data_IF_797955510443
#
_entry.id   IF_797955510443
#
_cell.length_a   1.000
_cell.length_b   1.000
_cell.length_c   1.000
_cell.angle_alpha   90.00
_cell.angle_beta   90.00
_cell.angle_gamma   90.00
#
_symmetry.space_group_name_H-M   'P 1'
#
loop_
_entity.id
_entity.type
_entity.pdbx_description
1 polymer ?
#
# COMPACT_ATOMS: atom_id res chain seq x y z
N UNK A 1 -5.14 -10.29 -46.78
CA UNK A 1 -3.83 -10.45 -46.26
C UNK A 1 -3.64 -9.56 -44.78
N UNK A 2 -4.00 -9.93 -43.84
CA UNK A 2 -4.23 -9.58 -42.55
C UNK A 2 -3.09 -10.10 -41.87
N UNK A 3 -1.81 -10.47 -42.10
CA UNK A 3 -0.86 -11.35 -41.32
C UNK A 3 -0.97 -10.86 -39.73
N UNK A 4 -1.10 -11.50 -38.84
CA UNK A 4 -0.76 -11.58 -37.82
C UNK A 4 -0.28 -10.22 -36.84
N UNK A 5 -0.73 -9.83 -35.72
CA UNK A 5 -0.24 -9.40 -34.47
C UNK A 5 -0.48 -10.02 -33.85
N UNK A 6 0.39 -11.10 -33.62
CA UNK A 6 0.42 -12.29 -32.36
C UNK A 6 1.79 -12.17 -31.94
N UNK A 7 2.14 -10.59 -31.68
CA UNK A 7 3.37 -10.26 -30.94
C UNK A 7 3.12 -10.73 -29.06
N UNK A 8 3.13 -11.35 -28.74
CA UNK A 8 3.32 -11.66 -27.47
C UNK A 8 3.59 -10.31 -26.61
N UNK A 9 2.89 -9.62 -26.24
CA UNK A 9 3.58 -8.24 -25.14
C UNK A 9 4.18 -9.27 -24.32
N UNK A 10 5.04 -8.66 -24.11
CA UNK A 10 6.01 -8.99 -23.23
C UNK A 10 5.59 -8.21 -21.86
N UNK A 11 5.37 -8.71 -20.79
CA UNK A 11 4.39 -8.35 -19.13
C UNK A 11 5.31 -7.18 -18.96
N UNK A 12 4.88 -6.20 -18.55
CA UNK A 12 6.14 -5.23 -18.10
C UNK A 12 6.63 -5.58 -16.75
N UNK A 13 7.90 -5.41 -16.38
CA UNK A 13 8.66 -6.19 -15.27
C UNK A 13 8.60 -5.12 -14.18
N UNK A 14 7.67 -3.71 -14.38
CA UNK A 14 7.35 -2.61 -13.52
C UNK A 14 5.97 -2.66 -12.65
N UNK A 15 5.67 -2.29 -11.53
CA UNK A 15 4.90 -2.55 -10.53
C UNK A 15 4.63 -0.82 -10.71
N UNK A 16 3.18 -0.70 -11.27
CA UNK A 16 2.50 1.28 -10.95
C UNK A 16 1.86 1.09 -9.47
N UNK A 17 2.32 2.41 -8.71
CA UNK A 17 1.94 2.67 -7.82
C UNK A 17 0.87 3.60 -8.06
N UNK A 18 -0.72 3.95 -7.74
CA UNK A 18 -1.62 4.76 -7.57
C UNK A 18 -1.23 5.65 -6.15
N UNK A 19 -1.16 6.81 -6.18
CA UNK A 19 -0.57 7.53 -4.89
C UNK A 19 -1.13 8.63 -5.25
N UNK A 20 -2.00 9.62 -5.11
CA UNK A 20 -2.93 10.58 -5.00
C UNK A 20 -2.01 11.80 -4.34
N UNK A 21 -1.73 10.84 -2.80
CA UNK A 21 -0.96 12.26 -2.04
C UNK A 21 0.28 11.57 -1.51
N UNK A 22 1.13 12.09 -2.28
CA UNK A 22 2.69 12.17 -1.50
C UNK A 22 2.58 13.50 -1.38
N UNK A 23 3.72 13.32 -0.19
CA UNK A 23 3.74 14.83 0.76
C UNK A 23 5.39 14.64 1.20
N UNK A 24 5.84 16.30 1.73
CA UNK A 24 7.05 16.24 2.26
C UNK A 24 6.98 16.42 3.39
N UNK A 25 7.99 15.51 4.55
CA UNK A 25 7.80 15.22 5.12
C UNK A 25 9.40 16.20 6.20
N UNK A 26 9.29 16.59 6.97
CA UNK A 26 10.22 17.21 7.61
C UNK A 26 10.63 16.65 9.21
N UNK A 27 11.68 16.17 9.73
CA UNK A 27 11.60 15.88 10.89
C UNK A 27 13.01 16.29 11.72
N UNK A 28 13.03 16.87 13.12
CA UNK A 28 13.73 17.51 13.36
C UNK A 28 14.25 16.45 14.40
N UNK A 29 14.98 15.92 14.74
CA UNK A 29 15.80 14.74 16.14
C UNK A 29 16.79 15.20 16.48
N UNK A 30 17.04 14.67 17.65
CA UNK A 30 18.80 14.71 18.15
C UNK A 30 19.65 13.36 18.49
N UNK A 31 20.54 13.66 17.26
CA UNK A 31 21.40 12.55 17.49
C UNK A 31 22.80 13.36 18.15
N UNK A 32 23.41 12.07 19.46
CA UNK A 32 24.48 12.56 20.18
C UNK A 32 24.73 14.09 20.86
N UNK A 33 23.49 14.55 20.93
CA UNK A 33 23.42 15.83 21.81
C UNK A 33 23.56 17.04 20.49
N UNK A 34 23.42 16.65 19.20
CA UNK A 34 23.06 17.60 18.38
C UNK A 34 21.96 17.38 17.72
N UNK A 35 21.29 18.54 17.22
CA UNK A 35 20.20 18.27 16.34
C UNK A 35 20.25 18.53 14.69
N UNK A 36 19.54 16.91 14.48
CA UNK A 36 19.70 17.13 12.85
C UNK A 36 17.93 17.28 12.20
N UNK A 37 18.15 17.47 10.96
CA UNK A 37 16.91 17.76 10.13
C UNK A 37 17.27 16.37 9.14
N UNK A 38 16.26 15.68 8.89
CA UNK A 38 15.45 15.05 7.73
C UNK A 38 14.40 15.36 6.71
N UNK A 39 14.74 15.39 5.55
CA UNK A 39 13.69 16.07 4.68
C UNK A 39 13.78 14.35 4.18
N UNK A 40 12.25 13.96 4.10
CA UNK A 40 12.07 12.87 2.77
C UNK A 40 10.71 12.94 2.29
N UNK A 41 10.86 12.24 1.25
CA UNK A 41 9.19 12.46 0.10
C UNK A 41 8.63 11.26 1.75
N UNK A 42 6.89 12.02 1.99
CA UNK A 42 6.32 10.62 2.72
C UNK A 42 4.99 10.39 2.08
N UNK A 43 3.96 10.11 2.64
CA UNK A 43 2.79 9.53 1.65
C UNK A 43 2.78 8.16 1.79
N UNK A 44 1.52 7.09 1.84
CA UNK A 44 1.31 5.54 2.01
C UNK A 44 2.21 5.29 0.75
N UNK A 45 1.55 5.39 -0.48
CA UNK A 45 1.96 4.91 -2.29
C UNK A 45 3.71 5.26 -1.83
N UNK A 46 4.21 6.48 -1.48
CA UNK A 46 5.49 6.48 -1.55
C UNK A 46 6.40 5.33 -0.41
N UNK A 47 5.67 5.07 0.20
CA UNK A 47 6.15 3.96 1.25
C UNK A 47 6.17 3.11 0.89
N UNK A 48 5.15 2.63 -0.03
CA UNK A 48 4.92 1.23 -0.48
C UNK A 48 5.69 0.99 -1.86
N UNK A 49 5.82 2.11 -2.72
CA UNK A 49 6.60 2.20 -3.69
C UNK A 49 8.37 1.82 -3.25
N UNK A 50 8.87 2.52 -2.01
CA UNK A 50 10.28 2.50 -1.64
C UNK A 50 10.54 0.93 -1.20
N UNK A 51 9.49 0.57 -0.54
CA UNK A 51 9.38 -1.32 0.06
C UNK A 51 9.58 -1.93 -1.50
N UNK A 52 8.85 -1.92 -2.06
CA UNK A 52 8.99 -2.36 -3.58
C UNK A 52 10.77 -2.34 -3.76
N UNK A 53 10.89 -0.75 -4.15
CA UNK A 53 12.32 -1.20 -4.68
C UNK A 53 13.27 -1.69 -3.90
N UNK A 54 13.41 -1.65 -1.88
CA UNK A 54 14.04 -2.83 -1.60
C UNK A 54 13.90 -4.27 -1.76
N UNK A 55 12.56 -4.31 -1.66
CA UNK A 55 12.57 -6.06 -2.15
C UNK A 55 13.07 -6.40 -3.35
N UNK A 56 13.83 -5.86 -4.35
CA UNK A 56 13.82 -5.95 -5.79
C UNK A 56 13.11 -5.49 -6.76
N UNK A 57 12.25 -5.09 -7.01
CA UNK A 57 11.30 -4.76 -7.54
C UNK A 57 11.40 -3.25 -8.36
N UNK A 58 10.51 -2.74 -9.72
CA UNK A 58 10.79 -1.86 -10.15
C UNK A 58 9.57 -1.32 -9.99
N UNK A 59 9.18 -0.16 -9.13
CA UNK A 59 7.70 0.51 -8.63
C UNK A 59 7.81 1.90 -9.87
N UNK A 60 7.03 1.81 -10.27
CA UNK A 60 6.19 3.40 -10.87
C UNK A 60 5.40 4.05 -10.27
N UNK A 61 5.63 4.78 -9.42
CA UNK A 61 5.04 5.92 -8.12
C UNK A 61 4.58 6.57 -9.29
N UNK A 62 3.33 6.29 -9.29
CA UNK A 62 2.19 7.61 -10.40
C UNK A 62 1.24 8.46 -9.14
N UNK A 63 1.87 9.79 -9.37
CA UNK A 63 1.99 10.49 -8.05
C UNK A 63 1.86 12.16 -8.73
N UNK A 64 1.14 13.42 -8.58
CA UNK A 64 1.14 14.80 -8.61
C UNK A 64 1.86 15.39 -7.82
N UNK A 65 2.90 16.18 -8.21
CA UNK A 65 3.59 16.71 -7.80
C UNK A 65 3.35 18.17 -8.26
N UNK A 66 3.73 19.35 -7.18
CA UNK A 66 3.33 20.44 -7.72
C UNK A 66 4.08 21.64 -6.46
N UNK A 67 4.65 23.13 -6.59
CA UNK A 67 5.23 23.87 -5.83
C UNK A 67 5.85 24.00 -5.61
N UNK A 68 6.25 24.60 -4.37
CA UNK A 68 7.39 24.49 -4.02
C UNK A 68 8.16 23.05 -3.32
N UNK A 69 7.61 22.67 -2.33
CA UNK A 69 6.98 21.33 -2.07
C UNK A 69 7.16 20.19 -2.64
N UNK A 70 6.71 20.18 -4.23
CA UNK A 70 6.71 19.06 -5.14
C UNK A 70 7.94 19.90 -6.46
N UNK A 71 8.56 21.04 -5.97
CA UNK A 71 10.12 20.85 -6.43
C UNK A 71 10.89 19.91 -6.12
N UNK A 72 10.83 20.22 -4.23
CA UNK A 72 11.78 19.31 -3.30
C UNK A 72 11.66 17.67 -3.73
N UNK A 73 9.98 17.55 -3.65
CA UNK A 73 9.66 15.88 -3.94
C UNK A 73 10.53 15.58 -4.95
N UNK A 74 10.39 16.22 -6.31
CA UNK A 74 11.11 15.82 -7.58
C UNK A 74 12.75 15.45 -7.15
N UNK A 75 13.35 15.93 -6.25
CA UNK A 75 14.45 15.64 -6.10
C UNK A 75 14.93 14.47 -5.29
N UNK A 76 14.05 14.39 -4.42
CA UNK A 76 14.02 13.30 -3.35
C UNK A 76 13.81 11.96 -4.12
N UNK A 77 12.52 11.81 -4.65
CA UNK A 77 11.99 11.04 -5.35
C UNK A 77 12.78 10.27 -6.13
N UNK A 78 13.82 10.76 -6.87
CA UNK A 78 14.80 10.55 -7.96
C UNK A 78 14.31 9.33 -8.59
N UNK A 79 15.07 7.92 -9.22
CA UNK A 79 15.07 6.99 -9.93
C UNK A 79 13.26 6.56 -9.52
N UNK A 80 12.99 6.73 -8.19
CA UNK A 80 11.84 5.63 -8.11
C UNK A 80 10.65 6.17 -9.16
N UNK A 81 10.65 7.44 -9.46
CA UNK A 81 8.91 8.40 -9.96
C UNK A 81 10.01 8.41 -11.64
N UNK A 82 10.52 8.39 -12.13
CA UNK A 82 10.95 9.50 -13.17
C UNK A 82 9.46 9.50 -14.09
N UNK A 83 9.09 8.00 -14.32
CA UNK A 83 8.16 7.87 -15.14
C UNK A 83 6.45 7.78 -14.74
N UNK A 84 6.08 8.60 -13.90
CA UNK A 84 4.88 8.40 -13.21
C UNK A 84 4.77 9.91 -12.14
N UNK A 85 5.31 10.95 -12.61
CA UNK A 85 5.10 12.23 -11.92
C UNK A 85 4.57 12.54 -13.05
N UNK A 86 3.24 13.55 -12.30
CA UNK A 86 2.12 14.17 -12.77
C UNK A 86 2.44 15.90 -12.74
N UNK A 87 2.49 16.97 -13.32
CA UNK A 87 2.60 18.35 -12.96
C UNK A 87 1.20 18.88 -11.96
N UNK A 88 1.38 19.64 -11.20
CA UNK A 88 0.33 20.07 -10.62
C UNK A 88 0.48 20.93 -10.05
N UNK A 89 -0.79 22.14 -10.50
CA UNK A 89 -0.70 23.88 -9.84
C UNK A 89 -0.63 23.72 -8.60
N UNK A 90 -1.01 23.36 -7.71
CA UNK A 90 -0.61 23.27 -6.43
C UNK A 90 0.36 22.85 -5.60
N UNK A 91 0.37 23.41 -4.17
CA UNK A 91 1.39 22.46 -4.02
C UNK A 91 1.18 21.44 -3.13
N UNK A 92 1.75 20.29 -3.26
CA UNK A 92 1.43 19.06 -2.31
C UNK A 92 1.78 19.27 -0.76
N UNK A 93 0.83 18.75 0.20
CA UNK A 93 1.09 18.90 1.57
C UNK A 93 2.56 18.47 1.96
N UNK A 94 2.81 18.91 3.32
CA UNK A 94 3.58 18.46 3.75
C UNK A 94 3.81 18.84 5.50
N UNK A 95 4.56 18.33 6.25
CA UNK A 95 4.61 18.72 7.99
C UNK A 95 5.86 18.42 8.30
N UNK A 96 6.24 19.50 9.73
CA UNK A 96 7.34 19.42 10.32
C UNK A 96 6.73 18.82 11.68
N UNK A 97 7.72 17.90 11.63
CA UNK A 97 7.58 16.92 13.22
C UNK A 97 9.00 17.00 14.23
N UNK A 98 8.72 18.12 15.31
CA UNK A 98 9.72 17.45 16.29
C UNK A 98 10.01 16.49 16.71
N UNK A 99 10.71 15.46 17.18
CA UNK A 99 10.80 14.19 18.13
C UNK A 99 12.18 14.42 19.05
N UNK A 100 12.75 15.71 19.50
CA UNK A 100 14.12 15.55 19.84
C UNK A 100 13.47 15.66 21.65
N UNK A 101 12.58 15.44 21.90
CA UNK A 101 12.03 14.67 23.10
C UNK A 101 11.37 13.45 23.25
N UNK A 102 12.46 12.62 22.44
CA UNK A 102 11.48 11.37 22.45
C UNK A 102 10.02 11.11 21.27
N UNK A 103 8.88 12.22 21.78
CA UNK A 103 7.72 11.99 21.13
C UNK A 103 7.74 12.70 20.07
N UNK A 104 6.96 12.60 19.23
CA UNK A 104 6.22 13.17 17.65
C UNK A 104 5.52 14.17 18.29
N UNK A 105 5.85 15.13 17.77
CA UNK A 105 4.81 16.37 18.06
C UNK A 105 5.15 17.12 16.39
N UNK A 106 4.04 17.36 16.14
CA UNK A 106 3.43 17.79 14.58
C UNK A 106 3.70 19.49 15.60
N UNK A 107 4.50 20.42 14.08
CA UNK A 107 4.64 21.66 15.01
C UNK A 107 4.46 22.72 13.86
N UNK A 108 4.44 21.80 12.80
CA UNK A 108 3.90 22.62 11.00
C UNK A 108 3.29 21.64 10.48
N UNK A 109 1.85 22.15 9.75
CA UNK A 109 0.86 21.03 8.52
C UNK A 109 0.84 22.07 7.78
N UNK A 110 1.30 21.67 6.32
CA UNK A 110 0.99 21.83 5.18
C UNK A 110 -0.35 21.45 4.53
N UNK A 111 -1.94 21.62 4.95
CA UNK A 111 -2.87 20.41 4.34
C UNK A 111 -2.52 20.37 2.32
N UNK A 112 -2.51 19.14 2.08
CA UNK A 112 -2.77 19.38 0.48
C UNK A 112 -3.86 19.87 -0.13
N UNK A 113 -4.06 20.53 -1.07
CA UNK A 113 -5.10 21.31 -1.55
C UNK A 113 -6.09 20.35 -2.70
N UNK A 114 -7.42 20.42 -3.04
CA UNK A 114 -7.88 19.91 -3.52
C UNK A 114 -7.48 19.67 -4.95
N UNK A 115 -7.49 18.38 -5.97
CA UNK A 115 -6.90 18.44 -6.90
C UNK A 115 -7.96 18.85 -8.50
N UNK A 116 -7.10 19.59 -9.46
CA UNK A 116 -7.91 19.86 -10.30
C UNK A 116 -8.57 18.55 -11.18
N UNK A 117 -9.62 18.46 -11.39
CA UNK A 117 -10.09 17.56 -12.99
C UNK A 117 -9.14 16.84 -13.96
N UNK A 118 -8.68 17.65 -14.29
CA UNK A 118 -7.13 17.58 -15.38
C UNK A 118 -6.26 16.68 -14.57
N UNK A 119 -5.85 17.54 -13.29
CA UNK A 119 -4.60 16.11 -12.60
C UNK A 119 -5.34 15.15 -12.15
N UNK A 120 -6.12 14.94 -11.69
CA UNK A 120 -7.11 13.91 -11.83
C UNK A 120 -7.20 12.83 -13.18
N UNK A 121 -7.31 13.26 -14.10
CA UNK A 121 -7.49 12.42 -15.39
C UNK A 121 -5.85 11.97 -15.70
N UNK A 122 -4.87 13.07 -15.67
CA UNK A 122 -3.84 12.78 -15.99
C UNK A 122 -2.98 11.81 -15.39
N UNK A 123 -3.55 12.03 -13.53
CA UNK A 123 -3.24 10.75 -12.92
C UNK A 123 -3.44 9.74 -12.65
N UNK A 124 -4.88 9.02 -13.28
CA UNK A 124 -5.60 8.14 -14.03
C UNK A 124 -4.63 7.91 -15.46
N UNK A 125 -4.74 8.49 -15.84
CA UNK A 125 -3.70 7.99 -17.19
C UNK A 125 -2.19 7.46 -17.49
N UNK A 126 -1.62 8.36 -16.29
CA UNK A 126 -0.37 7.48 -16.15
C UNK A 126 -0.04 6.26 -15.65
N UNK A 127 -1.11 6.77 -14.48
CA UNK A 127 -1.07 4.99 -13.77
C UNK A 127 -1.61 4.28 -14.45
N UNK A 128 -2.59 4.41 -15.44
CA UNK A 128 -3.11 3.35 -16.75
C UNK A 128 -1.69 3.04 -17.81
N UNK A 129 -1.24 3.68 -18.06
CA UNK A 129 -0.14 3.34 -19.02
C UNK A 129 1.14 2.82 -18.21
N UNK A 130 1.32 3.32 -17.28
CA UNK A 130 2.37 2.01 -16.20
C UNK A 130 2.01 0.79 -15.69
N UNK A 131 0.72 0.87 -15.72
CA UNK A 131 -0.40 -0.54 -15.25
C UNK A 131 -0.90 -1.64 -15.75
N UNK A 132 -1.16 -0.66 -17.63
CA UNK A 132 -1.78 -1.85 -18.13
C UNK A 132 -0.20 -2.74 -18.69
N UNK A 133 -0.63 -4.33 -18.67
CA UNK A 133 0.13 -5.25 -19.47
C UNK A 133 1.04 -5.60 -18.17
N UNK A 134 1.58 -5.21 -16.89
CA UNK A 134 2.14 -5.40 -15.53
C UNK A 134 1.33 -6.47 -15.07
N UNK A 135 1.66 -7.19 -14.41
CA UNK A 135 1.33 -8.49 -13.32
C UNK A 135 0.59 -8.14 -12.25
N UNK A 136 0.82 -6.63 -11.79
CA UNK A 136 0.66 -6.55 -10.41
C UNK A 136 0.20 -4.86 -10.92
N UNK A 137 -0.39 -3.80 -10.35
CA UNK A 137 -0.74 -2.44 -9.80
C UNK A 137 -1.18 -2.32 -8.76
N UNK A 138 -0.57 -1.34 -7.14
CA UNK A 138 -0.92 -0.94 -6.29
C UNK A 138 -1.73 0.14 -6.04
N UNK A 139 -3.16 0.08 -5.77
CA UNK A 139 -3.47 1.44 -5.26
C UNK A 139 -3.97 2.03 -3.64
N UNK A 140 -3.35 2.94 -3.53
CA UNK A 140 -3.21 3.15 -2.24
C UNK A 140 -3.99 4.72 -2.14
N UNK A 141 -4.68 4.94 -0.85
CA UNK A 141 -5.56 6.45 -0.57
C UNK A 141 -4.98 7.61 -0.94
N UNK A 142 -6.28 8.57 -0.66
CA UNK A 142 -5.46 9.90 -0.81
C UNK A 142 -5.90 10.06 0.52
N UNK A 143 -5.33 11.99 0.54
CA UNK A 143 -5.81 12.48 1.76
C UNK A 143 -6.95 13.27 1.58
N UNK A 144 -7.63 13.41 2.51
CA UNK A 144 -9.18 13.66 2.29
C UNK A 144 -9.51 15.22 1.97
N UNK A 145 -8.21 15.84 2.54
CA UNK A 145 -8.37 17.59 2.09
C UNK A 145 -8.34 17.86 1.01
N UNK A 146 -7.67 16.29 -0.08
CA UNK A 146 -7.44 16.42 -1.56
C UNK A 146 -9.02 16.54 -2.53
N UNK A 147 -9.98 16.33 -2.00
CA UNK A 147 -10.91 16.07 -2.18
C UNK A 147 -11.25 15.01 -3.50
N UNK A 148 -10.82 14.10 -3.57
CA UNK A 148 -10.65 13.19 -4.97
C UNK A 148 -12.56 12.84 -5.18
N UNK A 149 -12.88 12.21 -6.07
CA UNK A 149 -14.12 11.38 -5.80
C UNK A 149 -13.33 10.16 -5.43
N UNK A 150 -14.97 9.23 -5.38
CA UNK A 150 -14.25 8.05 -4.70
C UNK A 150 -14.37 7.16 -6.10
N UNK A 151 -15.18 7.61 -6.79
CA UNK A 151 -15.64 7.09 -8.49
C UNK A 151 -14.35 6.67 -9.22
N UNK A 152 -13.20 7.39 -8.71
CA UNK A 152 -11.64 8.01 -9.45
C UNK A 152 -11.15 6.14 -9.08
N UNK A 153 -11.53 5.43 -7.78
CA UNK A 153 -11.09 4.43 -7.58
C UNK A 153 -11.78 2.96 -8.03
N UNK A 154 -12.85 3.19 -8.02
CA UNK A 154 -13.50 2.28 -8.83
C UNK A 154 -13.13 2.47 -10.10
N UNK A 155 -13.01 3.17 -10.49
CA UNK A 155 -12.36 3.58 -12.60
C UNK A 155 -11.44 2.72 -12.54
N UNK A 156 -9.64 3.02 -11.71
CA UNK A 156 -8.62 3.04 -11.97
C UNK A 156 -8.59 1.18 -11.55
N UNK A 157 -9.10 0.84 -10.34
CA UNK A 157 -9.25 -0.36 -9.87
C UNK A 157 -9.96 -1.59 -11.09
N UNK A 158 -10.74 -1.19 -12.06
CA UNK A 158 -11.71 -1.99 -13.32
C UNK A 158 -10.54 -1.84 -14.63
N UNK A 159 -10.30 -0.42 -14.37
CA UNK A 159 -9.20 -0.23 -16.31
C UNK A 159 -7.95 -0.87 -15.94
N UNK A 160 -7.38 -1.02 -14.54
CA UNK A 160 -6.20 -1.83 -14.34
C UNK A 160 -6.80 -3.41 -14.40
N UNK A 161 -6.96 -4.02 -13.49
CA UNK A 161 -7.97 -5.28 -13.94
C UNK A 161 -8.43 -5.50 -15.73
N UNK A 162 -9.00 -4.88 -16.09
CA UNK A 162 -9.50 -4.79 -17.74
C UNK A 162 -8.13 -5.09 -18.50
N UNK A 163 -7.13 -3.63 -18.15
CA UNK A 163 -5.39 -4.17 -18.43
C UNK A 163 -4.83 -5.58 -18.38
N UNK A 164 -5.04 -6.19 -17.38
CA UNK A 164 -4.82 -7.44 -17.09
C UNK A 164 -4.09 -7.59 -16.02
N UNK A 165 -3.95 -6.27 -15.34
CA UNK A 165 -3.17 -6.08 -14.01
C UNK A 165 -3.85 -6.69 -12.62
N UNK A 166 -3.50 -7.78 -11.78
CA UNK A 166 -3.95 -7.74 -10.64
C UNK A 166 -3.88 -6.74 -9.41
N UNK A 167 -4.61 -6.60 -8.85
CA UNK A 167 -4.81 -4.86 -8.30
C UNK A 167 -4.70 -5.24 -6.80
N UNK A 168 -3.67 -4.75 -5.64
CA UNK A 168 -3.41 -4.43 -4.77
C UNK A 168 -4.10 -3.52 -4.17
N UNK A 169 -4.75 -3.43 -3.18
CA UNK A 169 -5.26 -1.71 -2.58
C UNK A 169 -5.04 -2.07 -0.93
N UNK A 170 -5.04 -1.30 -1.02
CA UNK A 170 -4.73 -0.28 0.66
C UNK A 170 -5.37 0.72 0.87
N UNK A 171 -7.13 0.40 1.31
CA UNK A 171 -8.03 1.77 1.38
C UNK A 171 -8.52 1.87 2.64
N UNK A 172 -9.27 2.85 2.58
CA UNK A 172 -10.60 3.07 4.12
C UNK A 172 -11.83 3.13 3.13
N UNK A 173 -12.60 3.68 3.93
CA UNK A 173 -13.59 4.30 4.15
C UNK A 173 -14.60 4.56 2.81
N UNK A 174 -14.50 5.32 2.09
CA UNK A 174 -15.39 5.39 0.66
C UNK A 174 -14.56 5.23 -0.55
N UNK A 175 -13.32 5.34 -0.51
CA UNK A 175 -12.23 4.64 -1.71
C UNK A 175 -12.72 3.28 -1.76
N UNK A 176 -12.38 2.35 -0.68
CA UNK A 176 -12.21 1.22 -0.43
C UNK A 176 -13.49 0.78 -1.29
N UNK A 177 -14.90 1.47 -0.87
CA UNK A 177 -16.11 0.78 -0.99
C UNK A 177 -16.23 0.81 -3.18
N UNK A 178 -15.74 2.55 -2.98
CA UNK A 178 -16.12 2.07 -4.96
C UNK A 178 -14.54 1.23 -5.49
N UNK A 179 -13.32 1.34 -5.02
CA UNK A 179 -12.36 0.31 -5.51
C UNK A 179 -12.96 -1.52 -5.05
N UNK A 180 -13.62 -1.66 -4.56
CA UNK A 180 -14.69 -3.04 -4.14
C UNK A 180 -15.48 -2.98 -5.67
N UNK A 181 -16.36 -2.38 -6.02
CA UNK A 181 -17.28 -1.38 -7.14
C UNK A 181 -16.21 -1.84 -8.37
N UNK A 182 -14.87 -1.84 -8.60
CA UNK A 182 -14.33 -1.90 -9.36
C UNK A 182 -13.43 -2.95 -9.33
N UNK A 183 -13.30 -4.26 -8.85
CA UNK A 183 -13.00 -5.27 -8.15
C UNK A 183 -11.87 -5.21 -7.59
N UNK A 184 -11.16 -6.14 -6.95
CA UNK A 184 -9.78 -5.61 -6.15
C UNK A 184 -9.28 -7.13 -6.36
N UNK A 185 -8.32 -7.84 -6.19
CA UNK A 185 -7.69 -9.15 -6.57
C UNK A 185 -6.68 -9.45 -5.50
N UNK A 186 -6.48 -8.21 -5.08
CA UNK A 186 -6.07 -8.76 -2.76
C UNK A 186 -6.07 -7.14 -2.21
N UNK A 187 -6.60 -7.53 -1.20
CA UNK A 187 -6.95 -6.24 -0.41
C UNK A 187 -6.04 -6.58 1.21
N UNK A 188 -5.60 -5.30 1.43
CA UNK A 188 -4.23 -5.66 2.60
C UNK A 188 -5.56 -4.35 3.58
N UNK A 189 -6.05 -4.29 4.80
CA UNK A 189 -6.53 -3.55 5.58
C UNK A 189 -5.90 -3.70 7.09
N UNK A 190 -6.61 -3.12 7.71
CA UNK A 190 -6.06 -3.00 9.56
C UNK A 190 -7.25 -3.24 10.28
N UNK A 191 -7.04 -4.12 11.10
CA UNK A 191 -8.50 -4.32 11.90
C UNK A 191 -9.64 -2.96 12.45
N UNK A 192 -8.17 -2.02 12.75
CA UNK A 192 -9.23 -0.51 12.84
C UNK A 192 -9.93 0.28 11.87
N UNK A 193 -9.53 -0.07 10.64
CA UNK A 193 -10.15 0.28 9.78
C UNK A 193 -11.21 -0.75 9.12
N UNK A 194 -11.28 -1.73 9.59
CA UNK A 194 -12.61 -2.80 9.40
C UNK A 194 -13.61 -2.40 10.36
N UNK A 195 -13.01 -2.26 11.45
CA UNK A 195 -14.32 -1.59 12.01
C UNK A 195 -14.66 -0.21 12.10
N UNK A 196 -13.92 0.83 12.06
CA UNK A 196 -14.36 2.07 11.72
C UNK A 196 -14.90 2.10 9.93
N UNK A 197 -14.23 1.38 9.26
CA UNK A 197 -15.12 1.34 7.87
C UNK A 197 -16.39 0.35 7.89
N UNK A 198 -17.08 0.06 9.11
CA UNK A 198 -18.25 -0.98 9.10
C UNK A 198 -18.47 -2.34 8.57
N UNK A 199 -17.43 -2.16 8.39
CA UNK A 199 -16.80 -4.18 7.93
C UNK A 199 -16.73 -5.18 9.25
N UNK A 200 -16.35 -4.57 10.10
CA UNK A 200 -16.38 -5.11 11.83
C UNK A 200 -16.86 -4.79 12.52
N UNK A 201 -17.36 -5.81 13.59
CA UNK A 201 -18.05 -5.17 14.76
C UNK A 201 -16.76 -4.83 16.54
N UNK A 202 -16.23 -5.89 15.80
CA UNK A 202 -14.26 -5.71 16.83
C UNK A 202 -13.80 -6.42 16.21
N UNK A 203 -12.29 -6.29 17.09
CA UNK A 203 -10.84 -6.27 16.60
C UNK A 203 -10.60 -8.55 16.31
N UNK A 204 -11.43 -8.67 17.58
CA UNK A 204 -10.96 -10.29 18.11
C UNK A 204 -11.09 -11.45 16.74
N UNK A 205 -10.58 -11.96 16.53
CA UNK A 205 -10.51 -13.13 14.96
C UNK A 205 -11.65 -13.27 14.55
N UNK A 206 -12.35 -13.81 15.81
CA UNK A 206 -14.08 -13.95 14.74
C UNK A 206 -14.78 -12.78 14.17
N UNK A 207 -14.88 -11.80 14.53
CA UNK A 207 -15.00 -10.77 14.14
C UNK A 207 -14.29 -10.05 13.61
N UNK A 208 -12.84 -10.28 13.05
CA UNK A 208 -12.44 -9.60 12.08
C UNK A 208 -12.50 -10.77 11.08
N UNK A 209 -12.62 -12.14 11.13
CA UNK A 209 -13.00 -12.77 10.10
C UNK A 209 -14.16 -12.59 9.07
N UNK A 210 -15.35 -12.40 10.10
CA UNK A 210 -16.02 -11.66 9.68
C UNK A 210 -16.77 -10.65 8.99
N UNK A 211 -15.78 -9.96 9.25
CA UNK A 211 -15.47 -8.59 8.50
C UNK A 211 -14.79 -8.66 7.19
N UNK A 212 -13.78 -9.96 7.06
CA UNK A 212 -13.40 -10.39 6.03
C UNK A 212 -13.85 -10.45 4.93
N UNK A 213 -14.59 -11.58 5.30
CA UNK A 213 -15.55 -12.00 4.00
C UNK A 213 -16.71 -11.23 4.25
N UNK A 214 -17.05 -10.39 4.43
CA UNK A 214 -18.12 -9.24 4.24
C UNK A 214 -17.31 -8.54 2.74
N UNK A 215 -16.10 -7.90 3.11
CA UNK A 215 -15.32 -7.20 2.09
C UNK A 215 -15.16 -7.84 0.87
N UNK A 216 -14.51 -9.51 1.16
CA UNK A 216 -15.08 -10.17 -0.18
C UNK A 216 -16.33 -10.69 -0.83
N UNK A 217 -17.24 -10.51 -0.14
CA UNK A 217 -18.77 -10.51 -0.36
C UNK A 217 -19.11 -8.98 -1.81
N UNK A 218 -18.15 -7.94 -1.19
CA UNK A 218 -18.24 -6.79 -1.83
C UNK A 218 -17.14 -6.15 -2.90
N UNK A 219 -16.65 -7.30 -3.07
CA UNK A 219 -15.38 -7.32 -4.69
C UNK A 219 -14.09 -7.65 -4.30
N UNK A 220 -13.59 -8.25 -3.14
CA UNK A 220 -12.15 -8.36 -2.88
C UNK A 220 -11.98 -10.29 -3.27
N UNK A 221 -11.42 -10.56 -3.88
CA UNK A 221 -10.72 -11.63 -3.79
C UNK A 221 -10.22 -11.79 -2.86
N UNK A 222 -8.93 -11.94 -2.58
CA UNK A 222 -7.95 -12.10 -1.38
C UNK A 222 -8.07 -11.11 -0.27
N UNK A 223 -7.87 -11.05 1.14
CA UNK A 223 -7.87 -10.16 1.93
C UNK A 223 -6.69 -10.60 3.13
N UNK A 224 -5.81 -9.22 3.23
CA UNK A 224 -5.11 -9.47 4.62
C UNK A 224 -5.54 -8.56 5.15
N UNK A 225 -5.88 -9.10 6.50
CA UNK A 225 -6.59 -7.97 7.50
C UNK A 225 -5.22 -8.22 8.96
N UNK A 226 -4.02 -7.24 8.58
CA UNK A 226 -3.24 -6.56 10.39
C UNK A 226 -3.96 -6.18 11.31
N UNK A 227 -3.45 -7.18 12.71
CA UNK A 227 -4.07 -7.04 13.67
C UNK A 227 -3.12 -6.51 14.85
N UNK A 228 -1.98 -5.33 14.48
CA UNK A 228 -0.84 -5.11 14.91
C UNK A 228 -0.41 -6.37 15.95
N UNK A 229 -0.32 -6.18 17.39
CA UNK A 229 0.70 -7.19 17.76
C UNK A 229 0.05 -9.06 17.46
N UNK A 230 -1.29 -8.64 17.41
CA UNK A 230 -1.62 -9.85 17.56
C UNK A 230 -1.33 -10.60 16.04
N UNK A 231 -0.40 -10.22 15.05
CA UNK A 231 -0.05 -10.46 13.37
C UNK A 231 -1.73 -10.43 12.73
N UNK A 232 -1.46 -11.38 11.57
CA UNK A 232 -2.29 -10.88 10.79
C UNK A 232 -3.68 -12.03 10.40
N UNK A 233 -4.82 -11.75 9.57
CA UNK A 233 -5.68 -12.72 8.98
C UNK A 233 -5.52 -12.81 7.82
N UNK A 234 -5.42 -14.01 7.20
CA UNK A 234 -5.94 -13.79 5.39
C UNK A 234 -6.52 -15.10 5.38
N UNK A 235 -7.73 -14.41 3.99
CA UNK A 235 -8.27 -15.58 3.96
C UNK A 235 -8.08 -15.46 2.00
N UNK A 236 -7.38 -16.41 1.58
CA UNK A 236 -6.88 -16.39 0.01
C UNK A 236 -7.74 -17.92 -0.19
N UNK A 237 -8.34 -17.58 -1.54
CA UNK A 237 -8.92 -18.47 -2.46
C UNK A 237 -10.15 -18.67 -1.38
N UNK A 238 -10.11 -20.07 -0.96
CA UNK A 238 -10.96 -20.83 -0.39
C UNK A 238 -10.54 -20.98 1.36
N UNK A 239 -9.13 -20.76 1.51
CA UNK A 239 -8.24 -20.61 2.54
C UNK A 239 -8.34 -20.05 3.76
N UNK A 240 -8.23 -20.29 4.44
CA UNK A 240 -7.64 -19.06 5.84
C UNK A 240 -6.80 -19.24 6.83
N UNK A 241 -6.20 -18.39 6.57
CA UNK A 241 -4.32 -18.14 7.47
C UNK A 241 -4.49 -17.34 8.63
N UNK A 242 -4.05 -17.44 10.04
CA UNK A 242 -3.72 -17.19 10.97
C UNK A 242 -2.08 -16.81 10.38
N UNK A 243 -1.63 -15.42 10.84
CA UNK A 243 -0.07 -15.54 10.39
C UNK A 243 0.43 -14.70 11.70
N UNK A 244 1.90 -14.95 12.44
CA UNK A 244 1.95 -14.44 13.67
C UNK A 244 3.82 -14.45 13.35
N UNK A 245 4.17 -13.12 13.44
CA UNK A 245 6.16 -12.99 13.01
C UNK A 245 6.05 -12.72 14.48
N UNK A 246 7.80 -13.41 14.18
CA UNK A 246 8.40 -13.13 15.80
C UNK A 246 8.39 -11.90 16.32
N UNK A 247 8.36 -11.68 17.73
CA UNK A 247 8.10 -10.85 18.45
C UNK A 247 9.54 -9.59 18.40
N UNK A 248 9.37 -8.50 17.63
CA UNK A 248 10.69 -7.90 17.55
C UNK A 248 10.58 -6.42 18.34
N UNK A 249 11.13 -6.05 18.63
CA UNK A 249 11.47 -5.08 19.46
C UNK A 249 10.78 -3.58 18.48
N UNK A 250 10.06 -2.90 19.25
CA UNK A 250 9.33 -1.65 18.38
C UNK A 250 9.87 -0.08 18.45
N UNK A 251 10.36 0.10 17.51
CA UNK A 251 11.19 1.18 17.25
C UNK A 251 10.14 2.26 16.58
N UNK A 252 9.47 2.04 15.54
CA UNK A 252 8.64 3.03 14.80
C UNK A 252 7.57 1.67 14.25
N UNK A 253 6.62 2.16 14.76
CA UNK A 253 5.25 1.15 14.71
C UNK A 253 4.54 1.61 12.93
N UNK A 254 4.87 2.78 12.55
CA UNK A 254 4.04 3.22 11.35
C UNK A 254 4.89 2.77 10.16
N UNK A 255 4.25 2.45 8.78
CA UNK A 255 4.70 2.44 7.52
C UNK A 255 4.78 0.55 7.98
N UNK A 256 4.25 -0.35 8.69
CA UNK A 256 4.55 -1.49 8.70
C UNK A 256 3.43 -2.00 7.91
N UNK A 257 2.06 -1.34 7.74
CA UNK A 257 0.93 -1.80 6.69
C UNK A 257 1.35 -1.50 4.98
N UNK A 258 2.28 -0.36 4.74
CA UNK A 258 2.49 0.14 3.66
C UNK A 258 3.90 -0.96 3.28
N UNK A 259 4.21 -1.48 4.24
CA UNK A 259 5.82 -2.50 3.89
C UNK A 259 4.93 -3.70 3.66
N UNK A 260 3.74 -4.26 4.25
CA UNK A 260 2.94 -5.95 4.34
C UNK A 260 2.24 -5.27 3.18
N UNK A 261 1.68 -4.44 1.94
CA UNK A 261 1.10 -3.61 1.15
C UNK A 261 1.91 -4.70 -0.03
N UNK A 262 3.22 -3.84 0.24
CA UNK A 262 4.57 -3.85 -0.98
C UNK A 262 4.52 -5.04 -1.25
N UNK A 263 5.24 -5.71 0.15
CA UNK A 263 5.06 -7.23 -0.06
C UNK A 263 4.40 -7.99 -0.40
N UNK A 264 3.31 -7.78 -0.25
CA UNK A 264 1.85 -8.88 -0.94
C UNK A 264 1.95 -8.48 -2.39
N UNK A 265 2.56 -7.32 -2.94
CA UNK A 265 2.45 -6.75 -4.20
C UNK A 265 3.45 -7.56 -4.86
N UNK A 266 4.33 -7.69 -4.34
CA UNK A 266 5.64 -8.28 -4.68
C UNK A 266 5.31 -9.73 -4.54
N UNK A 267 4.81 -10.49 -3.67
CA UNK A 267 4.40 -12.03 -4.03
C UNK A 267 3.74 -12.43 -4.89
N UNK A 268 2.65 -11.54 -5.21
CA UNK A 268 1.69 -11.54 -6.18
C UNK A 268 2.62 -11.83 -7.57
N UNK A 269 3.58 -10.60 -7.98
CA UNK A 269 4.35 -10.36 -8.91
C UNK A 269 5.33 -11.33 -9.03
N UNK A 270 5.88 -11.97 -8.01
CA UNK A 270 6.58 -13.34 -8.45
C UNK A 270 5.92 -14.24 -8.95
N UNK A 271 4.58 -14.33 -8.40
CA UNK A 271 4.14 -15.70 -8.89
C UNK A 271 3.94 -16.73 -7.18
N UNK A 272 4.19 -16.00 -5.79
CA UNK A 272 4.75 -17.13 -4.79
C UNK A 272 3.59 -17.56 -4.34
N UNK A 273 3.43 -18.81 -4.03
CA UNK A 273 2.43 -19.93 -3.07
C UNK A 273 2.08 -18.86 -1.95
N UNK A 274 0.60 -19.34 -0.95
CA UNK A 274 -0.04 -18.50 -0.23
C UNK A 274 1.23 -18.65 1.05
N UNK A 275 1.53 -19.40 1.39
CA UNK A 275 2.73 -19.85 2.77
C UNK A 275 3.47 -18.54 2.66
N UNK A 276 4.30 -18.40 1.35
CA UNK A 276 5.57 -17.89 0.97
C UNK A 276 5.19 -16.41 1.35
N UNK A 277 4.21 -15.68 0.34
CA UNK A 277 3.25 -14.50 0.04
C UNK A 277 2.98 -14.09 1.44
N UNK A 278 2.68 -14.52 2.40
CA UNK A 278 2.14 -14.24 3.62
C UNK A 278 3.90 -14.14 4.39
N UNK A 279 4.42 -15.08 4.71
CA UNK A 279 5.47 -14.73 5.12
C UNK A 279 6.42 -13.84 4.72
N UNK A 280 6.43 -13.24 3.38
CA UNK A 280 7.16 -12.29 3.17
C UNK A 280 6.24 -10.81 3.59
N UNK A 281 5.00 -10.90 3.26
CA UNK A 281 4.24 -9.85 3.98
C UNK A 281 4.36 -9.27 5.68
N UNK A 282 4.23 -10.55 6.58
CA UNK A 282 4.40 -9.92 7.67
C UNK A 282 6.09 -10.23 8.08
N UNK A 283 6.63 -10.85 7.29
CA UNK A 283 8.41 -10.15 7.71
C UNK A 283 8.65 -8.71 7.41
N UNK A 284 8.17 -7.94 6.13
CA UNK A 284 8.40 -6.89 5.48
C UNK A 284 8.14 -5.81 6.99
N UNK A 285 7.14 -6.52 7.37
CA UNK A 285 6.23 -5.60 8.21
C UNK A 285 6.92 -5.56 9.52
N UNK A 286 7.19 -6.69 9.85
CA UNK A 286 8.01 -7.18 11.72
C UNK A 286 9.42 -6.29 11.13
N UNK A 287 9.96 -6.70 10.10
CA UNK A 287 11.74 -5.37 10.15
C UNK A 287 11.40 -4.12 10.27
N UNK A 288 10.05 -3.30 9.25
CA UNK A 288 9.68 -2.28 9.19
C UNK A 288 9.91 -1.59 10.90
N UNK A 289 9.34 -2.26 11.54
CA UNK A 289 8.91 -1.51 13.10
C UNK A 289 10.67 -1.99 14.10
N UNK A 290 11.06 -1.74 13.62
CA UNK A 290 12.86 -2.26 14.53
C UNK A 290 13.30 -1.09 14.24
N UNK A 291 13.02 -0.15 13.05
CA UNK A 291 13.96 0.68 12.44
C UNK A 291 12.94 1.97 12.08
N UNK A 292 13.97 3.13 12.45
CA UNK A 292 13.71 4.76 12.52
C UNK A 292 13.53 5.20 11.27
N UNK A 293 13.71 4.61 10.17
CA UNK A 293 14.06 4.50 8.93
C UNK A 293 12.34 3.80 8.06
N UNK A 294 10.99 4.40 7.76
CA UNK A 294 10.02 3.68 7.04
C UNK A 294 10.17 3.05 5.61
N UNK A 295 9.90 2.19 5.63
CA UNK A 295 10.38 1.31 4.12
C UNK A 295 11.63 0.86 3.96
N UNK A 296 12.39 1.09 4.92
CA UNK A 296 13.75 0.67 5.09
C UNK A 296 14.56 -0.87 5.40
N UNK A 297 13.95 -1.51 5.27
CA UNK A 297 14.21 -2.89 5.59
C UNK A 297 15.64 -3.33 4.69
N UNK A 298 16.35 -4.27 5.42
CA UNK A 298 17.37 -4.99 4.64
C UNK A 298 16.52 -6.14 3.59
N UNK A 299 16.93 -6.77 2.40
CA UNK A 299 16.15 -7.67 1.88
C UNK A 299 16.55 -8.71 2.28
N UNK A 300 17.96 -9.32 2.39
CA UNK A 300 18.21 -10.23 2.59
C UNK A 300 17.97 -10.83 4.47
N UNK A 301 17.71 -9.24 5.26
CA UNK A 301 17.20 -9.51 6.46
C UNK A 301 15.24 -9.84 6.55
N UNK A 302 14.50 -9.50 5.56
CA UNK A 302 12.91 -9.61 5.12
C UNK A 302 13.21 -10.85 4.75
N UNK A 303 13.91 -11.67 3.85
CA UNK A 303 14.47 -12.70 3.51
C UNK A 303 14.41 -13.92 4.23
N UNK A 304 15.56 -13.60 5.72
CA UNK A 304 15.99 -14.59 6.26
C UNK A 304 14.88 -14.73 8.12
N UNK A 305 14.12 -13.53 8.17
CA UNK A 305 12.72 -13.56 9.20
C UNK A 305 11.65 -14.73 8.41
N UNK A 306 11.23 -14.99 7.22
CA UNK A 306 10.08 -15.71 6.06
C UNK A 306 9.82 -16.61 6.93
N UNK A 307 10.96 -17.76 7.14
CA UNK A 307 11.12 -19.29 7.62
C UNK A 307 10.66 -19.14 8.91
N UNK A 308 10.97 -17.88 9.70
CA UNK A 308 10.15 -17.82 11.53
C UNK A 308 8.86 -17.25 11.38
N UNK A 309 8.27 -16.77 10.54
CA UNK A 309 6.75 -16.21 10.27
C UNK A 309 6.21 -17.65 10.42
N UNK A 310 4.88 -17.70 11.47
CA UNK A 310 4.46 -18.85 11.34
C UNK A 310 2.94 -18.58 10.74
N UNK A 311 2.74 -19.28 9.71
CA UNK A 311 1.77 -19.36 8.86
C UNK A 311 0.65 -20.36 9.03
N UNK A 312 -0.39 -20.52 9.37
CA UNK A 312 -1.33 -21.80 10.28
C UNK A 312 -2.96 -21.38 9.39
N UNK A 313 -2.74 -22.26 8.81
CA UNK A 313 -4.48 -22.68 8.22
C UNK A 313 -5.13 -23.29 9.29
N UNK A 314 -6.67 -22.26 9.21
CA UNK A 314 -7.44 -22.48 10.21
C UNK A 314 -8.53 -23.28 9.60
N UNK A 315 -8.56 -24.33 10.57
CA UNK A 315 -9.67 -24.89 9.97
C UNK A 315 -10.95 -24.94 9.97
N UNK A 316 -12.22 -24.85 9.71
CA UNK A 316 -13.58 -24.64 9.13
C UNK A 316 -13.77 -22.94 9.57
N UNK A 317 -13.17 -22.34 8.79
CA UNK A 317 -13.58 -20.72 8.50
C UNK A 317 -13.92 -21.02 7.04
N UNK A 318 -14.31 -21.64 6.10
CA UNK A 318 -14.64 -21.88 4.71
C UNK A 318 -16.01 -22.82 5.07
N UNK A 319 -17.41 -21.83 4.71
CA UNK A 319 -18.54 -22.61 4.43
C UNK A 319 -19.80 -22.95 5.40
N UNK A 320 -20.30 -21.41 5.88
CA UNK A 320 -21.75 -21.70 6.51
C UNK A 320 -22.43 -21.14 5.72
N UNK A 321 -22.53 -20.58 4.50
CA UNK A 321 -22.81 -19.34 3.56
C UNK A 321 -24.00 -19.86 2.52
N UNK A 322 -24.02 -21.12 2.25
CA UNK A 322 -24.87 -21.60 1.42
C UNK A 322 -25.42 -22.75 1.65
N UNK A 323 -26.86 -22.11 2.34
CA UNK A 323 -28.09 -22.83 2.57
C UNK A 323 -29.42 -21.98 3.15
N UNK A 324 -30.08 -21.74 1.86
CA UNK A 324 -31.65 -21.08 2.43
C UNK A 324 -31.78 -20.12 1.12
#
# INVERSE_FOLDING_TARGET
MVAAISESRAMSKRIAVFAPSTQLSVTIETAAGVDELHVHPAGQGFWVARMLAVLGEAPVLCTPVGGETGTALRSLLGELCTDGLIDCPTPNGSYVHDRRSGERQEIALLRPAPLDRHVVDDLISITLANGMGSRVAVVCGSNLDMNIDAAVFERVCRDLRAGGAAVVADLSGDELRAALDGGVDLLKISADELVDGGWGKGEDERDALAGVERLRGAGAIDVVCSRAEQGALAVIGERCFSVTAPEMSVVEPRGAGDSMTAALAVGLFRGLGDVELLQLAASAAALNVTRHGLASGHPDAIERLGPLVEVVLLEGAAGSGRGG
#
